data_IF_313949769254
#
_entry.id   IF_313949769254
#
_cell.length_a   1.000
_cell.length_b   1.000
_cell.length_c   1.000
_cell.angle_alpha   90.00
_cell.angle_beta   90.00
_cell.angle_gamma   90.00
#
_symmetry.space_group_name_H-M   'P 1'
#
loop_
_entity.id
_entity.type
_entity.pdbx_description
1 polymer ?
#
# COMPACT_ATOMS: atom_id res chain seq x y z
N UNK A 1 34.72 -16.80 16.25
CA UNK A 1 34.39 -15.54 15.63
C UNK A 1 34.59 -14.59 14.15
N UNK A 2 35.07 -15.48 13.47
CA UNK A 2 35.24 -15.55 11.88
C UNK A 2 33.97 -16.22 11.40
N UNK A 3 33.32 -17.50 11.93
CA UNK A 3 32.43 -18.45 11.22
C UNK A 3 30.57 -17.94 12.06
N UNK A 4 30.29 -17.16 13.11
CA UNK A 4 29.64 -16.28 13.42
C UNK A 4 29.49 -15.38 12.51
N UNK A 5 30.08 -15.00 11.96
CA UNK A 5 30.39 -13.42 11.02
C UNK A 5 29.45 -13.84 9.73
N UNK A 6 30.11 -15.52 9.16
CA UNK A 6 30.20 -15.80 7.81
C UNK A 6 28.40 -16.11 8.07
N UNK A 7 28.11 -17.18 9.44
CA UNK A 7 26.38 -16.94 9.31
C UNK A 7 25.63 -16.05 9.54
N UNK A 8 26.42 -14.99 10.16
CA UNK A 8 24.65 -13.37 9.79
C UNK A 8 25.03 -12.76 8.98
N UNK A 9 26.08 -13.56 7.53
CA UNK A 9 25.91 -12.79 6.00
C UNK A 9 25.26 -13.94 5.45
N UNK A 10 25.11 -14.79 5.69
CA UNK A 10 23.99 -15.77 4.85
C UNK A 10 22.83 -15.70 5.07
N UNK A 11 22.95 -15.37 6.61
CA UNK A 11 20.79 -15.19 6.73
C UNK A 11 20.43 -13.86 6.70
N UNK A 12 21.46 -12.68 6.24
CA UNK A 12 21.49 -11.44 5.02
C UNK A 12 20.61 -11.74 4.10
N UNK A 13 21.86 -12.96 3.43
CA UNK A 13 21.44 -13.31 1.71
C UNK A 13 20.30 -13.89 1.47
N UNK A 14 19.47 -14.76 2.71
CA UNK A 14 18.12 -15.61 2.59
C UNK A 14 17.08 -14.58 2.45
N UNK A 15 16.79 -13.51 2.65
CA UNK A 15 15.54 -12.55 2.76
C UNK A 15 15.55 -12.11 0.97
N UNK A 16 16.22 -12.72 -0.34
CA UNK A 16 15.99 -12.05 -1.46
C UNK A 16 14.28 -12.38 -1.88
N UNK A 17 13.62 -11.86 -1.79
CA UNK A 17 12.05 -11.91 -1.74
C UNK A 17 11.51 -12.44 -3.21
N UNK A 18 11.60 -14.04 -3.26
CA UNK A 18 11.73 -15.10 -4.68
C UNK A 18 10.27 -14.78 -5.19
N UNK A 19 10.01 -13.07 -5.83
CA UNK A 19 8.48 -13.05 -6.34
C UNK A 19 8.29 -15.00 -7.98
N UNK A 20 8.21 -15.77 -7.91
CA UNK A 20 8.10 -16.42 -8.78
C UNK A 20 7.10 -15.94 -9.77
N UNK A 21 7.30 -16.08 -11.72
CA UNK A 21 6.14 -15.67 -12.25
C UNK A 21 5.03 -16.63 -12.05
N UNK A 22 5.14 -18.22 -12.00
CA UNK A 22 4.39 -18.71 -12.29
C UNK A 22 3.39 -18.90 -10.91
N UNK A 23 3.54 -18.48 -9.85
CA UNK A 23 2.93 -18.03 -8.76
C UNK A 23 2.26 -16.45 -9.08
N UNK A 24 2.23 -15.85 -9.92
CA UNK A 24 1.90 -14.52 -9.89
C UNK A 24 0.58 -14.87 -11.02
N UNK A 25 0.79 -15.79 -11.93
CA UNK A 25 -0.17 -16.25 -13.07
C UNK A 25 -1.36 -17.25 -12.37
N UNK A 26 -0.57 -17.57 -11.34
CA UNK A 26 -2.14 -18.86 -11.10
C UNK A 26 -2.78 -18.01 -9.96
N UNK A 27 -2.21 -16.66 -9.16
CA UNK A 27 -3.05 -15.68 -8.42
C UNK A 27 -3.86 -15.18 -9.11
N UNK A 28 -3.40 -14.92 -10.77
CA UNK A 28 -4.68 -14.27 -11.20
C UNK A 28 -4.16 -12.65 -11.53
N UNK A 29 -2.96 -12.40 -10.85
CA UNK A 29 -2.43 -10.95 -11.00
C UNK A 29 -2.30 -10.65 -12.37
N UNK A 30 -2.18 -11.26 -13.76
CA UNK A 30 -1.86 -10.89 -14.90
C UNK A 30 -3.14 -10.28 -15.38
N UNK A 31 -4.64 -10.51 -15.07
CA UNK A 31 -5.53 -9.88 -15.83
C UNK A 31 -5.83 -8.37 -15.29
N UNK A 32 -5.86 -7.92 -16.78
CA UNK A 32 -6.14 -6.16 -16.68
C UNK A 32 -7.35 -6.24 -16.69
N UNK A 33 -7.72 -4.95 -17.56
CA UNK A 33 -9.36 -4.14 -17.52
C UNK A 33 -9.57 -5.20 -18.79
N UNK A 34 -10.92 -4.39 -19.13
CA UNK A 34 -11.64 -4.56 -20.63
C UNK A 34 -10.71 -3.52 -21.81
N UNK A 35 -10.42 -3.81 -22.71
CA UNK A 35 -10.39 -3.64 -23.84
C UNK A 35 -10.36 -1.92 -24.35
N UNK A 36 -11.88 -1.34 -23.90
CA UNK A 36 -12.34 0.05 -23.78
C UNK A 36 -11.55 0.91 -22.85
N UNK A 37 -11.13 0.22 -21.40
CA UNK A 37 -11.12 0.93 -20.32
C UNK A 37 -9.54 1.24 -20.02
N UNK A 38 -8.56 1.10 -21.09
CA UNK A 38 -7.08 1.21 -21.08
C UNK A 38 -6.91 2.61 -21.29
N UNK A 39 -5.73 2.74 -20.35
CA UNK A 39 -5.21 4.20 -20.50
C UNK A 39 -3.94 4.12 -21.75
N UNK A 40 -3.45 4.88 -22.70
CA UNK A 40 -2.80 4.82 -23.09
C UNK A 40 -1.33 4.60 -23.23
N UNK A 41 -1.17 5.29 -22.04
CA UNK A 41 0.17 5.30 -21.58
C UNK A 41 0.35 3.66 -21.03
N UNK A 42 -0.18 2.74 -20.70
CA UNK A 42 -0.32 1.36 -20.39
C UNK A 42 0.42 0.38 -21.49
N UNK A 43 0.32 0.93 -22.50
CA UNK A 43 0.59 0.27 -23.62
C UNK A 43 1.97 -0.72 -23.69
N UNK A 44 2.98 0.06 -23.74
CA UNK A 44 4.42 -0.79 -23.01
C UNK A 44 4.05 -2.02 -21.63
N UNK A 45 3.47 -1.59 -21.21
CA UNK A 45 3.04 -2.54 -19.57
C UNK A 45 2.04 -3.90 -20.05
N UNK A 46 1.72 -3.73 -21.47
CA UNK A 46 0.24 -4.76 -21.70
C UNK A 46 1.57 -5.52 -22.62
N UNK A 47 0.94 -7.33 -22.09
CA UNK A 47 1.65 -8.39 -22.89
C UNK A 47 0.72 -8.25 -24.23
N UNK A 48 -0.34 -8.34 -24.03
CA UNK A 48 -1.63 -8.72 -25.13
C UNK A 48 -3.46 -8.74 -24.90
N UNK A 49 -4.03 -9.36 -25.61
CA UNK A 49 -5.25 -9.18 -25.40
C UNK A 49 -5.72 -11.10 -25.59
N UNK A 50 -6.33 -11.39 -24.38
CA UNK A 50 -7.35 -12.67 -24.45
C UNK A 50 -9.16 -12.26 -23.91
N UNK A 51 -9.78 -12.40 -24.97
CA UNK A 51 -11.40 -12.37 -24.53
C UNK A 51 -11.62 -11.01 -24.55
N UNK A 52 -11.47 -10.24 -25.01
CA UNK A 52 -11.64 -8.95 -24.51
C UNK A 52 -11.07 -8.15 -23.45
N UNK A 53 -9.95 -9.10 -22.73
CA UNK A 53 -9.62 -8.30 -21.11
C UNK A 53 -7.65 -8.22 -21.74
N UNK A 54 -6.95 -7.31 -21.13
CA UNK A 54 -5.80 -6.70 -21.44
C UNK A 54 -4.72 -7.65 -20.47
N UNK A 55 -3.90 -8.20 -21.20
CA UNK A 55 -2.93 -9.11 -20.28
C UNK A 55 -1.59 -8.12 -19.64
N UNK A 56 -1.58 -7.83 -18.63
CA UNK A 56 -0.42 -7.14 -17.86
C UNK A 56 1.06 -8.07 -18.14
N UNK A 57 1.61 -7.82 -18.79
CA UNK A 57 3.29 -8.26 -18.47
C UNK A 57 4.24 -8.44 -16.94
N UNK A 58 4.08 -9.66 -16.23
CA UNK A 58 4.59 -10.08 -15.62
C UNK A 58 5.98 -9.99 -15.12
N UNK A 59 6.81 -9.84 -16.03
CA UNK A 59 8.05 -9.97 -16.64
C UNK A 59 8.19 -8.40 -15.49
N UNK A 60 8.20 -7.24 -16.73
CA UNK A 60 7.83 -5.38 -15.70
C UNK A 60 7.31 -5.58 -14.98
N UNK A 61 6.13 -6.27 -14.28
CA UNK A 61 6.06 -6.18 -13.24
C UNK A 61 6.72 -6.35 -12.04
N UNK A 62 7.39 -7.94 -12.04
CA UNK A 62 9.06 -8.29 -11.17
C UNK A 62 9.78 -7.21 -11.05
N UNK A 63 10.51 -6.56 -12.27
CA UNK A 63 11.45 -5.75 -12.49
C UNK A 63 10.74 -4.28 -11.38
N UNK A 64 9.44 -3.73 -11.82
CA UNK A 64 9.35 -2.84 -11.04
C UNK A 64 8.75 -3.28 -9.77
N UNK A 65 8.16 -4.16 -8.86
CA UNK A 65 8.09 -4.44 -7.99
C UNK A 65 9.39 -4.45 -7.07
N UNK A 66 10.59 -5.25 -7.66
CA UNK A 66 11.76 -5.11 -7.22
C UNK A 66 12.14 -3.51 -6.94
N UNK A 67 12.02 -2.32 -8.24
CA UNK A 67 12.24 -0.71 -7.59
C UNK A 67 11.41 -0.48 -6.71
N UNK A 68 10.45 -0.46 -6.01
CA UNK A 68 9.16 -0.16 -5.04
C UNK A 68 9.95 -0.91 -4.12
N UNK A 69 10.35 -2.20 -4.13
CA UNK A 69 11.01 -2.57 -2.62
C UNK A 69 11.91 -1.89 -2.12
N UNK A 70 12.54 -1.73 -3.05
CA UNK A 70 13.90 -1.21 -2.93
C UNK A 70 13.73 0.57 -2.13
N UNK A 71 12.83 0.95 -2.95
CA UNK A 71 12.35 2.66 -2.38
C UNK A 71 11.59 2.51 -1.11
N UNK A 72 10.96 1.10 -1.20
CA UNK A 72 10.33 1.65 0.17
C UNK A 72 11.29 1.47 1.68
N UNK A 73 12.51 0.41 1.24
CA UNK A 73 13.45 -0.19 2.29
C UNK A 73 14.43 1.52 2.68
N UNK A 74 14.65 2.13 1.53
CA UNK A 74 15.08 3.56 1.72
C UNK A 74 14.01 4.33 2.54
N UNK A 75 13.01 4.69 2.34
CA UNK A 75 12.14 5.02 2.69
C UNK A 75 12.44 5.25 4.72
N UNK A 76 11.90 3.69 5.18
CA UNK A 76 12.36 3.05 5.96
C UNK A 76 13.56 3.38 6.57
N UNK A 77 14.70 3.39 5.83
CA UNK A 77 16.13 3.04 6.92
C UNK A 77 15.98 5.11 7.31
N UNK A 78 15.37 5.84 6.48
CA UNK A 78 15.46 7.34 6.75
C UNK A 78 14.20 7.90 7.60
N UNK A 79 13.54 6.92 8.23
CA UNK A 79 12.47 6.73 9.14
C UNK A 79 11.12 7.79 8.78
N UNK A 80 10.89 7.65 7.89
CA UNK A 80 10.37 8.44 7.37
C UNK A 80 9.14 7.50 7.50
N UNK A 81 7.49 8.74 7.35
CA UNK A 81 6.16 8.20 7.22
C UNK A 81 5.66 7.75 5.85
N UNK A 82 5.29 6.13 5.97
CA UNK A 82 4.44 5.40 5.13
C UNK A 82 2.74 5.79 5.32
N UNK A 83 2.53 6.27 4.17
CA UNK A 83 0.76 6.22 4.41
C UNK A 83 0.02 5.13 3.47
N UNK A 84 -0.95 3.99 3.87
CA UNK A 84 -1.61 3.28 3.37
C UNK A 84 -3.01 3.73 2.82
N UNK A 85 -3.20 3.77 1.47
CA UNK A 85 -4.53 4.29 1.06
C UNK A 85 -5.68 3.11 0.39
N UNK A 86 -6.38 2.55 0.85
CA UNK A 86 -6.98 1.72 0.23
C UNK A 86 -8.42 1.39 0.77
N UNK A 87 -9.35 2.21 -0.39
CA UNK A 87 -10.38 2.66 -0.41
C UNK A 87 -11.76 2.16 -0.69
N UNK A 88 -11.07 1.39 -1.54
CA UNK A 88 -11.75 -0.07 -2.28
C UNK A 88 -12.48 -1.17 -1.16
N UNK A 89 -13.90 -1.11 -1.56
CA UNK A 89 -14.76 -2.62 -0.29
C UNK A 89 -13.18 -4.07 -0.44
N UNK A 90 -13.06 -4.37 -1.69
CA UNK A 90 -12.34 -5.49 -1.57
C UNK A 90 -10.33 -5.44 -0.57
N UNK A 91 -10.07 -4.46 -0.53
CA UNK A 91 -9.19 -4.08 -0.07
C UNK A 91 -8.99 -3.43 1.44
N UNK A 92 -10.57 -3.07 1.63
CA UNK A 92 -10.46 -2.00 2.60
C UNK A 92 -10.14 -2.89 3.98
N UNK A 93 -10.28 -4.21 4.70
CA UNK A 93 -10.16 -4.97 5.72
C UNK A 93 -8.51 -5.39 5.46
N UNK A 94 -8.12 -5.99 4.09
CA UNK A 94 -6.54 -5.85 4.21
C UNK A 94 -5.35 -5.15 4.31
N UNK A 95 -5.98 -3.93 3.85
CA UNK A 95 -5.00 -2.71 4.33
C UNK A 95 -4.92 -2.49 5.84
N UNK A 96 -6.59 -2.03 6.35
CA UNK A 96 -6.72 -1.91 7.47
C UNK A 96 -5.88 -2.93 8.52
N UNK A 97 -5.51 -4.25 8.13
CA UNK A 97 -4.77 -4.78 9.16
C UNK A 97 -3.73 -5.33 8.80
N UNK A 98 -3.09 -5.47 7.77
CA UNK A 98 -1.75 -4.88 7.54
C UNK A 98 -1.07 -3.70 8.09
N UNK A 99 -1.74 -2.55 7.98
CA UNK A 99 -1.20 -1.26 8.45
C UNK A 99 -1.16 -0.99 9.96
N UNK A 100 -2.13 -1.90 10.62
CA UNK A 100 -2.64 -1.63 11.85
C UNK A 100 -1.13 -3.25 12.23
N UNK A 101 -0.59 -4.34 11.98
CA UNK A 101 0.55 -4.96 11.94
C UNK A 101 2.28 -4.15 11.98
N UNK A 102 1.79 -3.27 10.63
CA UNK A 102 3.49 -2.66 10.59
C UNK A 102 3.31 -1.33 11.23
N UNK A 103 2.21 -1.05 12.15
CA UNK A 103 2.27 -0.01 12.84
C UNK A 103 2.03 1.55 11.87
N UNK A 104 1.76 1.29 10.57
CA UNK A 104 1.28 2.60 9.84
C UNK A 104 0.55 3.36 9.93
N UNK A 105 0.16 4.65 9.70
CA UNK A 105 -1.50 5.35 9.64
C UNK A 105 -1.60 4.76 7.75
N UNK A 106 -2.97 4.54 7.95
CA UNK A 106 -3.83 4.44 7.18
C UNK A 106 -4.75 4.58 7.00
N UNK A 107 -5.06 4.87 5.41
CA UNK A 107 -7.13 5.51 5.35
C UNK A 107 -7.63 4.47 3.91
N UNK A 108 -8.73 4.20 4.80
CA UNK A 108 -9.39 2.59 4.20
C UNK A 108 -11.13 3.36 4.05
N UNK A 109 -11.29 4.15 3.99
CA UNK A 109 -12.92 5.28 3.88
C UNK A 109 -12.60 5.87 2.58
N UNK A 110 -13.26 6.93 2.80
CA UNK A 110 -13.45 8.20 1.77
C UNK A 110 -12.25 8.69 2.25
N UNK A 111 -11.21 9.29 1.27
CA UNK A 111 -9.94 9.91 1.00
C UNK A 111 -10.84 11.67 0.91
N UNK A 112 -10.45 12.10 1.72
CA UNK A 112 -10.73 14.08 1.65
C UNK A 112 -9.62 14.90 0.68
N UNK A 113 -10.17 15.18 -0.13
CA UNK A 113 -9.45 16.14 -1.07
C UNK A 113 -8.90 17.16 -0.03
N UNK A 114 -7.71 17.45 0.06
CA UNK A 114 -7.32 18.75 0.71
C UNK A 114 -6.15 18.00 1.97
N UNK A 115 -6.21 16.86 2.05
CA UNK A 115 -5.41 15.57 3.20
C UNK A 115 -3.99 16.09 3.06
N UNK A 116 -3.38 16.03 1.91
CA UNK A 116 -2.17 16.94 1.97
C UNK A 116 -1.42 18.68 1.63
N UNK A 117 -2.32 18.63 1.14
CA UNK A 117 -2.47 19.90 0.30
C UNK A 117 -3.04 21.47 1.35
N UNK A 118 -3.89 21.22 1.99
CA UNK A 118 -4.31 21.55 3.04
C UNK A 118 -4.44 20.81 4.55
N UNK A 119 -3.48 20.65 5.31
CA UNK A 119 -3.05 19.88 6.51
C UNK A 119 -3.67 20.85 7.51
N UNK A 120 -3.44 22.16 7.91
CA UNK A 120 -3.80 23.12 8.31
C UNK A 120 -5.17 23.03 8.70
N UNK A 121 -6.35 23.19 7.98
CA UNK A 121 -7.84 22.73 8.40
C UNK A 121 -7.68 21.56 8.27
N UNK A 122 -7.37 20.76 8.42
CA UNK A 122 -7.47 19.07 8.71
C UNK A 122 -7.48 18.80 9.76
N UNK A 123 -6.20 19.22 10.54
CA UNK A 123 -5.55 19.20 12.38
C UNK A 123 -6.78 19.72 12.54
N UNK A 124 -7.37 21.46 12.40
CA UNK A 124 -8.23 21.80 13.03
C UNK A 124 -9.28 20.76 13.33
N UNK A 125 -9.55 20.11 12.15
CA UNK A 125 -11.36 19.39 12.74
C UNK A 125 -11.03 18.26 13.20
N UNK A 126 -9.69 17.53 12.81
CA UNK A 126 -9.19 16.45 13.99
C UNK A 126 -9.20 16.84 15.41
N UNK A 127 -8.46 17.88 15.65
CA UNK A 127 -8.55 18.72 17.10
C UNK A 127 -9.78 18.64 18.01
N UNK A 128 -10.93 19.30 16.98
CA UNK A 128 -12.35 19.92 17.22
C UNK A 128 -13.29 18.14 17.48
N UNK A 129 -12.48 17.19 16.67
CA UNK A 129 -12.90 16.02 16.68
C UNK A 129 -12.67 14.87 17.99
N UNK A 130 -11.61 15.25 18.34
CA UNK A 130 -11.02 14.85 19.85
C UNK A 130 -11.93 15.52 20.98
N UNK A 131 -11.81 17.16 20.50
CA UNK A 131 -12.92 17.55 21.51
C UNK A 131 -14.50 17.08 21.86
N UNK A 132 -15.02 16.84 21.01
CA UNK A 132 -16.44 16.17 20.85
C UNK A 132 -15.83 15.09 21.37
N UNK A 133 -15.29 14.20 21.26
CA UNK A 133 -14.92 12.45 21.82
C UNK A 133 -14.84 12.74 23.51
N UNK A 134 -13.79 13.77 23.99
CA UNK A 134 -13.86 13.82 25.42
C UNK A 134 -15.06 14.55 26.09
N UNK A 135 -16.01 15.62 25.41
CA UNK A 135 -16.96 15.79 25.78
C UNK A 135 -18.14 14.51 25.87
N UNK A 136 -18.39 13.74 24.78
CA UNK A 136 -19.06 12.64 25.08
C UNK A 136 -18.83 11.99 26.36
N UNK A 137 -17.33 11.52 26.40
CA UNK A 137 -16.95 10.56 27.35
C UNK A 137 -16.90 11.29 28.75
N UNK A 138 -17.26 12.85 28.88
CA UNK A 138 -17.47 13.47 30.20
C UNK A 138 -19.10 13.48 30.38
N UNK A 139 -19.59 13.32 29.16
CA UNK A 139 -21.12 12.80 29.74
C UNK A 139 -21.83 14.81 29.30
N UNK A 140 -21.49 15.22 29.03
CA UNK A 140 -21.71 17.05 28.55
C UNK A 140 -22.73 17.17 27.60
N UNK A 141 -22.56 15.62 26.94
CA UNK A 141 -23.68 15.65 25.49
C UNK A 141 -24.83 14.85 25.81
N UNK A 142 -25.09 14.90 26.96
CA UNK A 142 -26.19 13.97 27.11
C UNK A 142 -27.36 14.66 28.00
N UNK A 143 -26.59 16.19 27.98
CA UNK A 143 -27.61 17.16 28.71
C UNK A 143 -28.19 17.68 27.63
N UNK A 144 -28.21 17.50 26.94
CA UNK A 144 -28.54 18.44 25.43
C UNK A 144 -29.80 17.60 24.69
#
# INVERSE_FOLDING_TARGET
>A
MAEEKVEKKEKKKKDEFKLNQDDMAEAGLHFGHRTSRVHPKMKPYIFGNRNSVHLIDLEKTVEKFKQALEFIKEIVSENKTLLLIGTKVQIKDMAKDFAKECGLPYITERWLGGTFTNFETILKRIEYFKDLEKKRAEGELEKY
#
